data_IF_270836129022
#
_entry.id   IF_270836129022
#
_cell.length_a   1.000
_cell.length_b   1.000
_cell.length_c   1.000
_cell.angle_alpha   90.00
_cell.angle_beta   90.00
_cell.angle_gamma   90.00
#
_symmetry.space_group_name_H-M   'P 1'
#
loop_
_entity.id
_entity.type
_entity.pdbx_description
1 polymer ?
#
# COMPACT_ATOMS: atom_id res chain seq x y z
N UNK A 1 -7.38 -13.89 -30.81
CA UNK A 1 -8.15 -11.88 -29.80
C UNK A 1 -7.16 -11.98 -28.88
N UNK A 2 -6.15 -10.74 -29.15
CA UNK A 2 -5.51 -9.85 -28.64
C UNK A 2 -6.01 -9.10 -27.43
N UNK A 3 -6.00 -9.86 -26.04
CA UNK A 3 -6.69 -9.08 -24.95
C UNK A 3 -5.95 -7.70 -24.40
N UNK A 4 -6.58 -6.44 -24.95
CA UNK A 4 -5.65 -5.11 -25.26
C UNK A 4 -6.08 -4.90 -23.55
N UNK A 5 -5.74 -5.01 -22.70
CA UNK A 5 -5.71 -4.11 -21.29
C UNK A 5 -4.75 -2.90 -21.55
N UNK A 6 -5.23 -1.98 -20.97
CA UNK A 6 -4.58 -0.52 -20.94
C UNK A 6 -3.99 -0.36 -19.30
N UNK A 7 -2.78 -0.83 -18.81
CA UNK A 7 -2.11 -0.38 -17.71
C UNK A 7 -3.22 1.12 -17.28
N UNK A 8 -3.59 1.35 -16.80
CA UNK A 8 -4.05 2.73 -16.07
C UNK A 8 -3.09 2.55 -14.82
N UNK A 9 -2.26 4.01 -14.94
CA UNK A 9 -1.76 4.14 -13.61
C UNK A 9 -1.33 5.65 -13.63
N UNK A 10 -1.76 7.01 -12.86
CA UNK A 10 -1.47 7.88 -12.71
C UNK A 10 0.11 8.25 -12.09
N UNK A 11 0.80 9.13 -13.12
CA UNK A 11 2.35 8.96 -12.65
C UNK A 11 2.28 10.15 -11.93
N UNK A 12 2.66 9.91 -10.18
CA UNK A 12 2.45 10.60 -9.13
C UNK A 12 3.68 11.57 -8.60
N UNK A 13 5.17 10.98 -9.55
CA UNK A 13 6.51 11.91 -9.64
C UNK A 13 5.79 13.46 -10.45
N UNK A 14 5.23 13.66 -11.24
CA UNK A 14 4.93 14.36 -12.08
C UNK A 14 3.59 15.56 -11.39
N UNK A 15 3.30 15.45 -10.15
CA UNK A 15 2.20 16.02 -9.57
C UNK A 15 2.37 16.47 -8.49
N UNK A 16 2.32 17.40 -8.29
CA UNK A 16 2.05 17.99 -6.72
C UNK A 16 1.54 17.40 -5.64
N UNK A 17 2.19 16.79 -4.79
CA UNK A 17 1.69 16.11 -3.84
C UNK A 17 1.30 16.83 -2.24
N UNK A 18 0.53 16.48 -1.95
CA UNK A 18 -0.10 16.97 0.02
C UNK A 18 1.16 16.54 0.34
N UNK A 19 2.14 17.45 1.31
CA UNK A 19 3.00 17.10 2.47
C UNK A 19 2.62 16.62 3.44
N UNK A 20 3.37 16.15 4.56
CA UNK A 20 3.23 16.08 5.85
C UNK A 20 2.99 14.61 6.55
N UNK A 21 2.91 14.26 7.62
CA UNK A 21 2.81 13.15 8.39
C UNK A 21 1.50 12.36 8.06
N UNK A 22 0.69 13.25 7.86
CA UNK A 22 -0.87 12.88 7.02
C UNK A 22 -0.69 11.93 5.58
N UNK A 23 0.35 11.89 5.70
CA UNK A 23 0.11 10.75 3.66
C UNK A 23 1.68 10.03 3.95
N UNK A 24 1.35 9.11 3.31
CA UNK A 24 2.66 7.74 3.17
C UNK A 24 3.11 7.97 1.56
N UNK A 25 3.36 8.41 0.87
CA UNK A 25 3.92 8.13 -0.23
C UNK A 25 5.04 7.11 -1.06
N UNK A 26 4.61 6.24 -1.42
CA UNK A 26 5.62 5.22 -1.73
C UNK A 26 5.65 5.20 -3.35
N UNK A 27 6.94 5.58 -3.82
CA UNK A 27 7.45 5.49 -5.01
C UNK A 27 7.51 4.00 -5.96
N UNK A 28 7.57 3.23 -5.15
CA UNK A 28 7.75 1.26 -5.68
C UNK A 28 6.67 1.06 -4.83
N UNK A 29 5.80 1.00 -5.15
CA UNK A 29 4.25 0.16 -4.71
C UNK A 29 4.13 -1.61 -4.55
N UNK A 30 4.98 -2.09 -5.71
CA UNK A 30 5.30 -3.62 -6.14
C UNK A 30 6.06 -3.97 -4.81
N UNK A 31 7.38 -3.34 -5.14
CA UNK A 31 8.37 -3.67 -3.80
C UNK A 31 7.92 -3.43 -2.55
N UNK A 32 7.52 -2.39 -2.06
CA UNK A 32 6.98 -1.62 -0.84
C UNK A 32 5.85 -3.01 -0.39
N UNK A 33 5.10 -3.74 -1.02
CA UNK A 33 3.64 -4.43 -1.17
C UNK A 33 4.55 -5.24 -0.37
N UNK A 34 5.78 -6.04 -1.40
CA UNK A 34 6.11 -7.26 -1.25
C UNK A 34 7.01 -7.30 0.24
N UNK A 35 7.28 -6.42 0.35
CA UNK A 35 8.13 -6.43 1.63
C UNK A 35 7.25 -6.33 3.09
N UNK A 36 6.34 -5.77 2.83
CA UNK A 36 5.56 -5.24 3.86
C UNK A 36 5.06 -6.59 4.02
N UNK A 37 4.57 -7.33 2.84
CA UNK A 37 3.83 -8.94 3.44
C UNK A 37 4.68 -9.79 4.04
N UNK A 38 5.90 -9.85 3.68
CA UNK A 38 6.54 -10.86 4.07
C UNK A 38 7.20 -10.32 5.98
N UNK A 39 7.28 -9.11 5.88
CA UNK A 39 7.07 -8.64 7.62
C UNK A 39 5.87 -9.02 8.31
N UNK A 40 4.11 -9.02 7.58
CA UNK A 40 3.49 -9.32 8.09
C UNK A 40 3.15 -10.93 7.94
N UNK A 41 3.83 -11.44 7.16
CA UNK A 41 3.36 -12.93 7.49
C UNK A 41 4.43 -13.32 8.87
N UNK A 42 5.02 -13.03 9.39
CA UNK A 42 5.85 -12.93 10.94
C UNK A 42 4.87 -12.98 12.29
N UNK A 43 3.61 -12.33 11.68
CA UNK A 43 3.09 -11.86 13.14
C UNK A 43 2.52 -12.95 13.45
N UNK A 44 2.40 -12.67 14.88
CA UNK A 44 1.51 -14.21 15.56
C UNK A 44 0.32 -13.90 15.65
N UNK A 45 -0.26 -12.64 16.00
CA UNK A 45 -1.27 -12.29 16.15
C UNK A 45 -2.51 -13.14 14.89
N UNK A 46 -3.29 -13.89 14.75
CA UNK A 46 -3.57 -14.50 13.32
C UNK A 46 -4.60 -13.54 12.66
N UNK A 47 -5.36 -12.80 13.40
CA UNK A 47 -6.70 -11.53 13.00
C UNK A 47 -6.15 -10.68 12.71
N UNK A 48 -4.59 -9.74 13.51
CA UNK A 48 -3.68 -8.96 12.89
C UNK A 48 -3.36 -8.95 11.39
N UNK A 49 -2.65 -10.47 11.54
CA UNK A 49 -2.52 -10.72 10.09
C UNK A 49 -3.10 -10.98 8.84
N UNK A 50 -4.07 -11.99 9.19
CA UNK A 50 -4.91 -12.00 8.04
C UNK A 50 -5.28 -10.06 7.98
N UNK A 51 -5.77 -9.28 8.77
CA UNK A 51 -6.72 -8.03 8.47
C UNK A 51 -5.45 -7.31 7.20
N UNK A 52 -4.15 -7.58 7.92
CA UNK A 52 -2.80 -6.67 7.60
C UNK A 52 -2.90 -7.14 5.83
N UNK A 53 -2.88 -8.55 5.77
CA UNK A 53 -2.80 -9.67 4.33
C UNK A 53 -3.97 -8.73 3.93
N UNK A 54 -5.24 -8.55 4.10
CA UNK A 54 -6.54 -8.15 3.43
C UNK A 54 -5.92 -6.73 2.68
N UNK A 55 -5.72 -5.60 3.74
CA UNK A 55 -5.15 -4.45 3.18
C UNK A 55 -4.24 -4.22 2.22
N UNK A 56 -3.36 -5.00 2.48
CA UNK A 56 -2.49 -5.20 1.41
C UNK A 56 -2.54 -5.58 -0.05
N UNK A 57 -3.48 -6.63 0.33
CA UNK A 57 -4.28 -7.23 -0.92
C UNK A 57 -4.94 -6.55 -1.90
N UNK A 58 -6.04 -5.66 -1.02
CA UNK A 58 -6.26 -4.54 -1.81
C UNK A 58 -5.53 -3.29 -2.55
N UNK A 59 -4.46 -3.14 -1.68
CA UNK A 59 -3.45 -2.17 -2.55
C UNK A 59 -2.59 -2.87 -3.67
N UNK A 60 -2.57 -4.27 -3.35
CA UNK A 60 -1.79 -4.82 -4.70
C UNK A 60 -2.62 -4.80 -5.90
N UNK A 61 -3.95 -4.27 -5.84
CA UNK A 61 -4.95 -5.15 -6.79
C UNK A 61 -5.09 -3.33 -8.31
N UNK A 62 -4.63 -2.22 -7.30
CA UNK A 62 -4.36 -1.20 -7.68
C UNK A 62 -2.96 -1.04 -8.52
N UNK A 63 -1.87 -2.00 -7.65
CA UNK A 63 -0.45 -2.21 -8.71
C UNK A 63 -0.74 -2.88 -9.73
N UNK A 64 -1.35 -4.27 -9.65
CA UNK A 64 -1.96 -5.27 -10.80
C UNK A 64 -3.05 -4.09 -11.71
N UNK A 65 -3.50 -3.21 -11.60
CA UNK A 65 -4.30 -2.60 -12.70
C UNK A 65 -2.81 -1.39 -13.33
N UNK A 66 -1.75 -1.24 -13.04
CA UNK A 66 -0.82 -0.26 -13.71
C UNK A 66 -0.61 0.62 -12.74
N UNK A 67 -1.05 1.13 -11.35
CA UNK A 67 -0.28 1.84 -10.66
C UNK A 67 0.55 1.58 -9.87
N UNK A 68 1.99 2.25 -10.42
CA UNK A 68 3.31 2.48 -9.83
C UNK A 68 3.85 2.81 -8.28
N UNK A 69 2.94 4.10 -8.23
CA UNK A 69 3.29 5.00 -7.22
C UNK A 69 2.17 4.75 -5.79
N UNK A 70 2.24 4.91 -4.84
CA UNK A 70 1.08 5.26 -3.97
C UNK A 70 0.91 6.41 -3.29
N UNK A 71 -0.09 6.93 -2.54
CA UNK A 71 0.07 7.68 -2.02
C UNK A 71 -1.40 7.57 -0.68
N UNK A 72 -1.01 7.57 -0.03
CA UNK A 72 -2.16 6.65 1.24
C UNK A 72 -1.97 7.83 2.36
N UNK A 73 -3.72 8.06 2.32
CA UNK A 73 -4.01 9.23 3.79
C UNK A 73 -4.11 8.32 5.19
N UNK A 74 -3.17 8.97 5.99
CA UNK A 74 -3.20 8.15 7.24
C UNK A 74 -4.29 7.56 8.08
N UNK A 75 -5.48 8.63 7.97
CA UNK A 75 -6.53 8.86 8.56
C UNK A 75 -7.44 7.71 8.01
N UNK A 76 -7.28 7.44 6.56
CA UNK A 76 -8.20 6.30 5.93
C UNK A 76 -8.16 5.47 6.38
N UNK A 77 -7.02 4.54 6.77
CA UNK A 77 -6.24 3.26 7.30
C UNK A 77 -6.37 3.12 8.59
N UNK A 78 -6.37 4.36 9.42
CA UNK A 78 -6.30 4.08 11.09
C UNK A 78 -7.93 4.11 11.71
N UNK A 79 -8.92 4.57 10.62
CA UNK A 79 -9.72 4.69 11.17
C UNK A 79 -10.77 3.23 11.43
N UNK A 80 -10.92 2.30 10.81
CA UNK A 80 -11.16 1.01 11.30
C UNK A 80 -10.65 0.21 12.35
N UNK A 81 -9.28 0.10 11.42
CA UNK A 81 -8.38 -0.78 12.43
C UNK A 81 -6.80 -0.19 13.09
N UNK A 82 -7.07 0.75 13.84
CA UNK A 82 -5.93 1.77 14.16
C UNK A 82 -4.84 1.46 14.31
N UNK A 83 -4.41 0.03 15.05
CA UNK A 83 -3.30 -0.84 15.23
C UNK A 83 -2.35 -1.39 13.67
N UNK A 84 -3.22 -2.37 13.41
CA UNK A 84 -2.97 -2.58 11.92
C UNK A 84 -2.83 -1.85 10.84
N UNK A 85 -3.80 -0.32 10.82
CA UNK A 85 -3.30 0.41 9.32
C UNK A 85 -2.29 1.06 10.07
N UNK A 86 -2.11 1.41 11.10
CA UNK A 86 -0.72 2.18 11.39
C UNK A 86 0.92 0.87 11.09
N UNK A 87 0.25 0.04 11.64
CA UNK A 87 1.50 -1.13 11.40
C UNK A 87 1.89 -0.98 10.17
N UNK A 88 0.95 -1.42 9.47
CA UNK A 88 1.15 -1.48 7.85
C UNK A 88 1.60 0.02 7.04
N UNK A 89 1.42 1.01 7.47
CA UNK A 89 1.79 2.07 7.07
C UNK A 89 3.02 2.12 7.38
N UNK A 90 3.81 1.57 8.39
CA UNK A 90 4.84 2.00 8.61
C UNK A 90 6.47 0.80 8.11
N UNK A 91 5.47 0.16 7.60
CA UNK A 91 6.50 -1.14 6.91
C UNK A 91 6.15 -1.00 5.93
N UNK A 92 5.42 -0.27 5.17
CA UNK A 92 5.45 0.46 3.98
C UNK A 92 5.91 1.60 3.21
N UNK A 93 6.30 2.95 4.47
CA UNK A 93 6.96 3.89 4.90
C UNK A 93 8.89 3.86 4.75
N UNK A 94 8.84 2.64 5.31
CA UNK A 94 10.15 2.28 5.58
C UNK A 94 10.59 0.86 4.32
N UNK A 95 10.07 0.52 3.41
CA UNK A 95 10.37 -0.10 2.36
C UNK A 95 10.88 0.60 1.18
N UNK A 96 10.94 2.59 1.54
CA UNK A 96 10.69 3.35 0.83
C UNK A 96 12.12 3.85 0.30
#
# INVERSE_FOLDING_TARGET
MCDVAFRSGIDLSQQVLPGGDDYVYVPDAANAIERARSAVDCWTDPIERDNAQNMLASLSRDVDGGQRQLLLRVSLYQRSRPVVGTAVLDLLRAAV
#
